data_IF_831963704670
#
_entry.id   IF_831963704670
#
_cell.length_a   1.000
_cell.length_b   1.000
_cell.length_c   1.000
_cell.angle_alpha   90.00
_cell.angle_beta   90.00
_cell.angle_gamma   90.00
#
_symmetry.space_group_name_H-M   'P 1'
#
loop_
_entity.id
_entity.type
_entity.pdbx_description
1 polymer ?
#
# COMPACT_ATOMS: atom_id res chain seq x y z
N UNK A 1 25.31 8.20 -6.36
CA UNK A 1 24.60 8.03 -5.16
C UNK A 1 23.47 6.59 -5.77
N UNK A 2 23.85 5.54 -4.59
CA UNK A 2 22.84 4.30 -5.31
C UNK A 2 21.23 4.81 -5.15
N UNK A 3 20.65 4.36 -6.40
CA UNK A 3 19.13 4.75 -6.71
C UNK A 3 18.46 3.48 -6.22
N UNK A 4 18.15 3.20 -4.85
CA UNK A 4 17.28 2.01 -4.56
C UNK A 4 16.29 2.03 -3.64
N UNK A 5 16.62 2.92 -2.39
CA UNK A 5 15.71 2.54 -0.86
C UNK A 5 15.00 3.69 -0.82
N UNK A 6 13.83 4.41 -1.50
CA UNK A 6 12.75 5.18 -0.79
C UNK A 6 12.36 4.38 0.59
N UNK A 7 12.49 5.68 1.46
CA UNK A 7 11.90 5.51 2.64
C UNK A 7 10.24 5.69 2.70
N UNK A 8 9.50 4.98 3.35
CA UNK A 8 8.74 4.67 3.48
C UNK A 8 7.95 6.57 3.91
N UNK A 9 8.59 7.02 4.87
CA UNK A 9 9.03 8.68 5.49
C UNK A 9 9.15 9.45 4.34
N UNK A 10 9.85 9.10 3.70
CA UNK A 10 10.25 10.15 1.81
C UNK A 10 8.62 9.88 1.03
N UNK A 11 8.19 8.64 1.50
CA UNK A 11 7.00 8.16 0.39
C UNK A 11 5.97 8.29 0.86
N UNK A 12 5.31 8.64 2.32
CA UNK A 12 4.39 8.86 2.45
C UNK A 12 4.14 10.40 3.43
N UNK A 13 4.67 11.50 3.07
CA UNK A 13 5.17 13.00 3.80
C UNK A 13 3.51 13.43 4.00
N UNK A 14 2.47 13.18 3.98
CA UNK A 14 1.18 13.65 3.64
C UNK A 14 0.71 13.14 5.21
N UNK A 15 0.05 13.91 6.05
CA UNK A 15 -0.24 13.20 7.51
C UNK A 15 -1.53 12.30 7.85
N UNK A 16 -2.31 12.32 6.64
CA UNK A 16 -3.46 11.20 5.86
C UNK A 16 -2.73 9.78 5.90
N UNK A 17 -1.30 9.45 6.28
CA UNK A 17 -1.27 8.23 5.81
C UNK A 17 0.06 7.90 7.38
N UNK A 18 0.25 8.50 8.35
CA UNK A 18 0.61 9.07 9.88
C UNK A 18 0.40 7.32 10.50
N UNK A 19 -0.78 6.67 10.40
CA UNK A 19 -1.23 5.47 11.02
C UNK A 19 -0.59 4.47 10.05
N UNK A 20 0.14 4.43 8.45
CA UNK A 20 0.58 3.55 8.13
C UNK A 20 2.26 3.84 8.48
N UNK A 21 2.91 5.03 8.33
CA UNK A 21 4.46 5.02 9.13
C UNK A 21 4.21 4.01 10.45
N UNK A 22 3.68 4.77 11.16
CA UNK A 22 4.07 4.00 12.75
C UNK A 22 3.44 2.49 12.68
N UNK A 23 2.63 2.02 11.74
CA UNK A 23 2.63 0.73 11.52
C UNK A 23 3.64 0.25 11.13
N UNK A 24 4.41 0.69 9.68
CA UNK A 24 5.95 0.11 9.29
C UNK A 24 6.36 0.34 10.41
N UNK A 25 6.79 1.48 11.27
CA UNK A 25 7.85 2.15 12.41
C UNK A 25 7.40 0.23 13.34
N UNK A 26 6.70 0.21 13.28
CA UNK A 26 6.30 -0.93 14.54
C UNK A 26 7.10 -2.46 14.19
N UNK A 27 7.02 -2.85 12.82
CA UNK A 27 6.68 -3.78 11.96
C UNK A 27 8.47 -3.58 11.58
N UNK A 28 9.20 -2.40 11.71
CA UNK A 28 10.25 -2.66 11.37
C UNK A 28 10.68 -2.54 10.20
N UNK A 29 9.70 -1.80 9.08
CA UNK A 29 9.95 -1.40 7.94
C UNK A 29 9.67 -0.23 7.69
N UNK A 30 10.98 0.09 6.81
CA UNK A 30 11.53 1.68 6.63
C UNK A 30 11.39 1.67 4.86
N UNK A 31 11.61 0.89 4.51
CA UNK A 31 11.86 0.88 2.81
C UNK A 31 10.59 0.92 2.12
N UNK A 32 10.62 1.07 1.15
CA UNK A 32 9.23 0.81 -0.05
C UNK A 32 9.66 -0.26 -0.25
N UNK A 33 10.54 -1.22 -0.66
CA UNK A 33 10.93 -2.65 -0.90
C UNK A 33 10.48 -3.67 0.00
N UNK A 34 10.17 -3.02 1.50
CA UNK A 34 10.08 -3.39 2.57
C UNK A 34 8.62 -3.65 2.54
N UNK A 35 7.80 -3.30 1.59
CA UNK A 35 5.95 -3.25 1.92
C UNK A 35 5.81 -4.41 0.89
N UNK A 36 5.41 -5.48 1.03
CA UNK A 36 4.50 -6.69 0.72
C UNK A 36 3.32 -6.63 0.05
N UNK A 37 2.48 -7.45 0.05
CA UNK A 37 1.51 -7.97 0.04
C UNK A 37 0.62 -8.45 1.33
N UNK A 38 1.18 -8.87 2.10
CA UNK A 38 0.90 -9.34 3.63
C UNK A 38 0.91 -8.36 4.22
N UNK A 39 2.20 -7.21 4.74
CA UNK A 39 1.95 -5.61 5.14
C UNK A 39 0.43 -4.84 5.22
N UNK A 40 0.67 -5.04 3.83
CA UNK A 40 -1.21 -4.38 3.21
C UNK A 40 -2.03 -5.36 3.81
N UNK A 41 -2.33 -6.43 3.76
CA UNK A 41 -3.18 -7.29 4.47
C UNK A 41 -3.70 -7.22 5.81
N UNK A 42 -2.57 -7.31 6.50
CA UNK A 42 -2.18 -6.83 7.67
C UNK A 42 -2.19 -5.74 8.48
N UNK A 43 -2.23 -4.20 7.57
CA UNK A 43 -2.71 -3.40 7.67
C UNK A 43 -3.95 -2.85 7.84
N UNK A 44 -4.64 -3.10 6.79
CA UNK A 44 -6.17 -3.64 6.52
C UNK A 44 -6.87 -3.99 7.55
N UNK A 45 -6.59 -4.51 8.66
CA UNK A 45 -6.89 -5.58 9.84
C UNK A 45 -6.75 -4.30 11.16
N UNK A 46 -6.16 -3.52 10.68
CA UNK A 46 -5.74 -2.45 11.95
C UNK A 46 -7.36 -2.03 12.55
N UNK A 47 -7.43 -1.55 13.44
CA UNK A 47 -8.77 -1.13 14.17
C UNK A 47 -8.20 0.45 13.14
N UNK A 48 -9.66 1.18 12.85
CA UNK A 48 -9.52 2.47 12.16
C UNK A 48 -8.56 2.86 11.11
N UNK A 49 -8.56 1.60 10.74
CA UNK A 49 -8.11 1.40 9.17
C UNK A 49 -9.35 0.94 8.00
N UNK A 50 -9.80 1.77 7.46
CA UNK A 50 -11.00 1.56 6.68
C UNK A 50 -10.43 1.58 5.13
N UNK A 51 -11.74 0.94 4.36
CA UNK A 51 -11.35 1.12 2.42
C UNK A 51 -11.08 2.29 2.12
N UNK A 52 -11.55 3.43 2.95
CA UNK A 52 -10.70 5.10 2.10
C UNK A 52 -9.25 4.92 2.39
N UNK A 53 -8.89 5.06 3.68
CA UNK A 53 -7.44 4.92 4.10
C UNK A 53 -6.37 3.53 3.11
N UNK A 54 -7.49 2.89 3.20
CA UNK A 54 -6.37 1.50 2.36
C UNK A 54 -6.36 2.22 0.75
N UNK A 55 -7.60 2.44 0.08
CA UNK A 55 -7.26 2.69 -1.30
C UNK A 55 -6.73 4.07 -1.48
N UNK A 56 -6.16 5.11 -0.47
CA UNK A 56 -5.43 6.07 -0.55
C UNK A 56 -3.82 5.22 -0.59
N UNK A 57 -3.15 4.57 0.36
CA UNK A 57 -2.01 3.38 0.68
C UNK A 57 -1.39 3.03 -0.66
N UNK A 58 -2.91 2.62 -1.34
CA UNK A 58 -2.68 1.56 -2.80
C UNK A 58 -2.65 2.50 -3.95
N UNK A 59 -3.34 3.53 -4.18
CA UNK A 59 -2.57 4.69 -4.87
C UNK A 59 -1.31 4.93 -4.95
N UNK A 60 -1.23 5.34 -4.18
CA UNK A 60 -0.06 5.80 -3.29
C UNK A 60 1.44 5.06 -4.21
N UNK A 61 1.13 3.62 -3.29
CA UNK A 61 2.37 2.57 -3.98
C UNK A 61 2.12 2.39 -5.49
N UNK A 62 1.18 2.41 -5.86
CA UNK A 62 0.48 2.10 -7.50
C UNK A 62 1.35 2.94 -8.34
N UNK A 63 1.06 4.53 -7.68
CA UNK A 63 1.84 5.41 -8.65
C UNK A 63 1.00 5.54 -9.48
N UNK A 64 1.22 6.64 -10.22
CA UNK A 64 0.65 6.95 -11.71
C UNK A 64 -0.21 6.04 -12.93
N UNK A 65 0.36 4.65 -12.34
CA UNK A 65 0.17 3.84 -12.78
C UNK A 65 -0.95 2.99 -12.64
N UNK A 66 -1.08 2.88 -11.29
CA UNK A 66 -1.84 1.80 -10.73
C UNK A 66 -3.16 1.91 -11.05
N UNK A 67 -3.58 2.52 -12.15
CA UNK A 67 -5.25 2.68 -12.63
C UNK A 67 -5.81 1.50 -13.76
N UNK A 68 -4.53 1.24 -14.25
CA UNK A 68 -4.38 0.18 -15.04
C UNK A 68 -4.58 -1.43 -14.76
N UNK A 69 -4.37 -1.84 -13.52
CA UNK A 69 -4.08 -3.57 -12.66
C UNK A 69 -5.79 -3.85 -12.46
N UNK A 70 -6.52 -2.75 -11.69
CA UNK A 70 -7.90 -3.13 -11.59
C UNK A 70 -8.88 -3.63 -12.06
N UNK A 71 -8.84 -2.90 -13.29
CA UNK A 71 -9.94 -3.67 -14.26
C UNK A 71 -9.41 -5.23 -15.13
N UNK A 72 -8.11 -5.21 -14.99
CA UNK A 72 -7.58 -6.62 -15.58
C UNK A 72 -7.65 -7.71 -15.13
N UNK A 73 -8.05 -7.90 -13.50
CA UNK A 73 -8.29 -8.72 -12.50
C UNK A 73 -9.68 -9.17 -12.18
N UNK A 74 -10.64 -8.31 -12.60
CA UNK A 74 -12.30 -8.61 -12.65
C UNK A 74 -12.93 -9.44 -13.55
N UNK A 75 -12.06 -9.69 -14.94
CA UNK A 75 -12.20 -10.23 -16.08
C UNK A 75 -12.30 -12.18 -14.89
N UNK A 76 -11.34 -12.51 -14.34
CA UNK A 76 -11.51 -13.66 -13.72
C UNK A 76 -12.63 -13.90 -12.90
N UNK A 77 -13.65 -13.28 -12.24
CA UNK A 77 -14.79 -13.49 -11.66
C UNK A 77 -15.92 -13.72 -12.75
N UNK A 78 -16.81 -14.79 -12.80
CA UNK A 78 -17.93 -15.13 -13.31
C UNK A 78 -17.75 -15.54 -14.88
N UNK A 79 -17.09 -17.22 -14.51
CA UNK A 79 -18.07 -18.26 -15.45
C UNK A 79 -17.41 -19.37 -14.82
N UNK A 80 -17.16 -20.06 -14.22
CA UNK A 80 -17.48 -21.61 -13.87
C UNK A 80 -18.79 -21.90 -14.26
N UNK A 81 -18.91 -22.09 -15.72
CA UNK A 81 -19.68 -23.31 -16.14
C UNK A 81 -19.77 -23.86 -17.82
#
# INVERSE_FOLDING_TARGET
MQKGDISINEAFTESKFRLFKTYCEEQQLFYLKDIDREVIEKFAEVKGIGGVKMAAIIERLAGPVGNLQLELLDSRALKKK
#
